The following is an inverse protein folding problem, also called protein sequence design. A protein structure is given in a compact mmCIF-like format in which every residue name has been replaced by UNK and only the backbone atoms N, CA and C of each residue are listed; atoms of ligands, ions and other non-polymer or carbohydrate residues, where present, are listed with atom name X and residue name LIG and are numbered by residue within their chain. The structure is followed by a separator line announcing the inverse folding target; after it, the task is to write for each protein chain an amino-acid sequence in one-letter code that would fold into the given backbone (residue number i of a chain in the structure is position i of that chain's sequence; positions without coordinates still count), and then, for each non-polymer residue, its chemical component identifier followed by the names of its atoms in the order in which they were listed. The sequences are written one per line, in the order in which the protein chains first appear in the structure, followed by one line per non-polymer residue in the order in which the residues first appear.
data_IF_816268197385
#
_entry.id   IF_816268197385
#
_cell.length_a   1.000
_cell.length_b   1.000
_cell.length_c   1.000
_cell.angle_alpha   90.00
_cell.angle_beta   90.00
_cell.angle_gamma   90.00
#
_symmetry.space_group_name_H-M   'P 1'
#
loop_
_entity.id
_entity.type
_entity.pdbx_description
1 polymer ?
#
# COMPACT_ATOMS: atom_id res chain seq x y z
N UNK A 1 7.72 20.93 -78.47
CA UNK A 1 7.50 22.09 -77.52
C UNK A 1 6.38 22.37 -77.14
N UNK A 2 5.79 22.13 -76.08
CA UNK A 2 5.88 22.11 -74.47
C UNK A 2 5.45 21.20 -73.87
N UNK A 3 5.70 20.58 -73.25
CA UNK A 3 4.62 20.13 -72.60
C UNK A 3 4.50 20.54 -71.35
N UNK A 4 3.27 20.32 -70.64
CA UNK A 4 2.27 20.85 -69.48
C UNK A 4 2.47 19.86 -68.23
N UNK A 5 3.05 20.24 -67.40
CA UNK A 5 3.65 19.70 -65.89
C UNK A 5 2.43 19.80 -64.85
N UNK A 6 1.47 19.11 -65.28
CA UNK A 6 0.24 19.50 -63.68
C UNK A 6 1.25 18.96 -62.09
N UNK A 7 1.07 19.77 -61.24
CA UNK A 7 1.58 19.30 -60.06
C UNK A 7 0.40 19.25 -59.36
N UNK A 8 0.13 18.17 -58.52
CA UNK A 8 -0.71 17.99 -57.33
C UNK A 8 -0.31 18.36 -55.79
N UNK A 9 -0.55 19.35 -55.32
CA UNK A 9 -0.30 19.23 -54.44
C UNK A 9 -0.69 19.06 -53.24
N UNK A 10 -0.60 17.92 -51.97
CA UNK A 10 -1.46 17.21 -51.46
C UNK A 10 -1.28 18.49 -50.09
N UNK A 11 -2.53 18.89 -49.76
CA UNK A 11 -2.80 19.75 -48.31
C UNK A 11 -2.88 19.12 -47.32
N UNK A 12 -1.46 18.91 -46.62
CA UNK A 12 -0.98 18.21 -45.42
C UNK A 12 -2.73 19.19 -43.90
N UNK A 13 -3.89 18.58 -43.97
CA UNK A 13 -5.06 19.23 -42.71
C UNK A 13 -4.07 18.91 -41.47
N UNK A 14 -3.53 20.34 -40.97
CA UNK A 14 -2.79 19.98 -39.42
C UNK A 14 -4.41 19.98 -38.41
N UNK A 15 -5.02 19.06 -37.84
CA UNK A 15 -6.12 19.11 -37.37
C UNK A 15 -5.23 19.06 -35.97
N UNK A 16 -5.61 20.62 -35.21
CA UNK A 16 -5.23 21.21 -34.26
C UNK A 16 -6.11 20.48 -33.45
N UNK A 17 -5.75 19.21 -32.41
CA UNK A 17 -6.66 18.77 -31.65
C UNK A 17 -6.74 19.66 -30.19
N UNK A 18 -7.90 20.16 -29.81
CA UNK A 18 -8.23 21.08 -28.88
C UNK A 18 -7.85 20.24 -27.35
N UNK A 19 -6.83 19.61 -26.74
CA UNK A 19 -6.54 19.31 -26.00
C UNK A 19 -7.66 20.45 -24.49
N UNK A 20 -8.67 19.76 -24.32
CA UNK A 20 -9.23 20.33 -23.09
C UNK A 20 -8.36 20.11 -21.65
N UNK A 21 -8.33 20.88 -20.94
CA UNK A 21 -7.58 21.03 -20.04
C UNK A 21 -8.16 20.38 -19.13
N UNK A 22 -9.24 19.30 -18.70
CA UNK A 22 -10.10 19.32 -17.66
C UNK A 22 -9.52 19.32 -16.40
N UNK A 23 -9.27 21.01 -15.98
CA UNK A 23 -8.74 20.78 -14.63
C UNK A 23 -9.74 20.11 -13.56
N UNK A 24 -9.60 18.55 -12.78
CA UNK A 24 -10.30 18.14 -12.29
C UNK A 24 -10.28 18.74 -10.53
N UNK A 25 -11.14 19.31 -10.00
CA UNK A 25 -11.12 19.73 -8.67
C UNK A 25 -10.00 18.67 -7.90
N UNK A 26 -9.08 19.65 -7.17
CA UNK A 26 -8.16 19.24 -6.27
C UNK A 26 -9.12 18.61 -4.91
N UNK A 27 -9.26 17.01 -4.98
CA UNK A 27 -10.06 16.58 -3.90
C UNK A 27 -8.70 16.58 -3.15
N UNK A 28 -9.09 16.81 -1.82
CA UNK A 28 -8.01 16.09 -0.86
C UNK A 28 -8.01 15.07 -0.51
N UNK A 29 -8.29 13.94 -1.81
CA UNK A 29 -8.16 12.64 -1.49
C UNK A 29 -6.52 11.90 -1.63
N UNK A 30 -6.54 11.61 -0.72
CA UNK A 30 -5.41 10.18 -0.63
C UNK A 30 -4.30 10.31 -1.77
N UNK A 31 -3.18 10.33 -1.61
CA UNK A 31 -2.38 9.92 -2.89
C UNK A 31 -2.09 8.76 -2.96
N UNK A 32 -2.55 8.06 -4.01
CA UNK A 32 -1.97 7.14 -4.73
C UNK A 32 -1.08 7.05 -4.76
N UNK A 33 -0.09 6.05 -4.26
CA UNK A 33 1.40 5.32 -4.40
C UNK A 33 1.65 4.74 -5.69
N UNK A 34 2.64 5.24 -6.58
CA UNK A 34 2.89 4.64 -7.55
C UNK A 34 4.01 3.71 -7.27
N UNK A 35 3.94 2.55 -8.22
CA UNK A 35 4.70 1.74 -7.98
C UNK A 35 5.92 2.07 -9.39
N UNK A 36 7.15 2.63 -9.16
CA UNK A 36 7.83 3.18 -10.20
C UNK A 36 9.05 2.39 -10.10
N UNK A 37 9.66 1.73 -10.95
CA UNK A 37 11.16 0.96 -11.05
C UNK A 37 11.08 -0.52 -10.61
N UNK A 38 9.77 -0.87 -10.13
CA UNK A 38 9.37 -1.93 -9.69
C UNK A 38 9.21 -1.48 -7.97
N UNK A 39 9.44 -0.61 -7.50
CA UNK A 39 8.68 -0.44 -5.98
C UNK A 39 8.36 0.60 -5.58
N UNK A 40 7.02 0.97 -4.90
CA UNK A 40 6.42 1.57 -3.97
C UNK A 40 7.07 1.32 -2.48
N UNK A 41 7.41 2.83 -2.13
CA UNK A 41 7.67 3.25 -0.33
C UNK A 41 6.19 4.14 0.23
N UNK A 42 6.14 3.76 1.49
CA UNK A 42 5.06 4.87 2.09
C UNK A 42 5.17 5.60 3.45
N UNK A 43 5.13 6.11 3.66
CA UNK A 43 4.86 5.96 5.27
C UNK A 43 3.26 5.86 5.66
N UNK A 44 3.52 5.06 6.50
CA UNK A 44 2.27 4.70 7.15
C UNK A 44 0.70 5.85 7.35
N UNK A 45 1.07 6.97 7.35
CA UNK A 45 0.09 7.80 7.85
C UNK A 45 0.16 8.81 6.12
N UNK A 46 0.28 8.12 5.37
CA UNK A 46 0.01 8.75 3.24
C UNK A 46 -1.21 7.72 3.35
N UNK A 47 -2.30 7.05 4.19
CA UNK A 47 -3.17 5.98 3.90
C UNK A 47 -4.40 6.87 3.05
N UNK A 48 -4.81 6.27 2.47
CA UNK A 48 -6.52 6.20 1.63
C UNK A 48 -7.18 6.65 2.68
N UNK A 49 -7.55 5.56 3.67
CA UNK A 49 -8.72 5.63 4.41
C UNK A 49 -8.62 4.61 5.92
N UNK A 50 -8.69 5.36 6.96
CA UNK A 50 -8.63 4.75 8.27
C UNK A 50 -9.40 4.51 8.85
N UNK A 51 -9.78 3.24 8.90
CA UNK A 51 -11.21 2.70 9.63
C UNK A 51 -11.52 2.95 11.19
N UNK A 52 -12.47 2.93 11.17
CA UNK A 52 -12.98 2.56 12.97
C UNK A 52 -14.55 1.72 12.87
N UNK A 53 -14.04 0.26 13.80
CA UNK A 53 -14.96 -0.43 14.18
C UNK A 53 -16.31 0.20 15.09
N UNK A 54 -17.58 0.77 14.33
CA UNK A 54 -18.69 1.09 14.31
C UNK A 54 -19.09 0.97 16.02
N UNK A 55 -18.66 -0.41 16.48
CA UNK A 55 -19.23 -1.11 17.64
C UNK A 55 -18.07 -0.67 18.84
N UNK A 56 -17.02 -0.76 18.97
CA UNK A 56 -16.11 -0.59 19.93
C UNK A 56 -15.24 1.00 19.64
N UNK A 57 -15.60 1.77 18.59
CA UNK A 57 -15.18 2.71 18.58
C UNK A 57 -13.70 2.54 18.32
N UNK A 58 -12.74 1.55 18.49
CA UNK A 58 -11.25 1.49 17.79
C UNK A 58 -11.42 1.62 16.50
N UNK A 59 -10.19 2.65 16.35
CA UNK A 59 -9.39 2.48 15.03
C UNK A 59 -8.05 2.74 14.60
N UNK A 60 -7.68 2.60 13.43
CA UNK A 60 -6.44 3.39 12.96
C UNK A 60 -6.38 4.73 13.13
N UNK A 61 -5.56 5.18 14.16
CA UNK A 61 -5.27 6.21 14.64
C UNK A 61 -3.93 6.52 14.38
N UNK A 62 -3.72 8.00 13.37
CA UNK A 62 -1.82 8.67 13.71
C UNK A 62 -1.77 9.10 14.91
N UNK A 63 -0.52 8.59 15.40
CA UNK A 63 0.11 9.02 16.73
C UNK A 63 1.33 9.43 16.21
N UNK A 64 1.98 9.41 17.66
CA UNK A 64 3.09 10.64 17.39
C UNK A 64 3.92 9.18 18.60
N UNK A 65 5.59 9.65 18.02
CA UNK A 65 6.29 8.62 19.26
C UNK A 65 6.10 9.11 20.81
N UNK A 66 5.50 10.16 20.93
CA UNK A 66 5.54 10.70 22.42
C UNK A 66 3.57 10.36 22.85
N UNK A 67 3.02 9.92 22.19
CA UNK A 67 1.42 9.70 22.17
C UNK A 67 1.46 9.19 22.23
N UNK A 68 1.50 7.75 21.54
CA UNK A 68 1.41 6.15 21.69
C UNK A 68 1.03 5.95 22.70
N UNK A 69 -0.42 4.46 22.82
CA UNK A 69 -0.01 3.73 23.88
C UNK A 69 1.12 2.90 23.50
N UNK A 70 2.00 2.86 24.59
CA UNK A 70 3.76 1.81 24.04
C UNK A 70 4.16 2.88 24.73
N UNK A 71 5.39 2.23 24.75
CA UNK A 71 6.44 3.08 24.34
C UNK A 71 7.38 2.96 22.82
N UNK A 72 6.86 3.67 22.19
CA UNK A 72 7.02 3.24 20.85
C UNK A 72 8.05 4.79 20.13
N UNK A 73 8.94 4.41 19.27
CA UNK A 73 10.59 5.34 19.74
C UNK A 73 11.42 5.51 18.59
N UNK A 74 11.72 6.33 17.33
CA UNK A 74 12.34 6.28 16.53
C UNK A 74 11.31 5.54 15.10
N UNK A 75 9.99 5.98 14.84
CA UNK A 75 9.21 6.08 13.76
C UNK A 75 10.17 6.70 13.30
N UNK A 76 9.74 6.55 11.58
CA UNK A 76 11.26 7.69 10.68
C UNK A 76 10.64 9.31 10.60
N UNK A 77 9.13 9.51 11.01
CA UNK A 77 8.54 11.12 10.79
C UNK A 77 8.00 11.23 12.41
N UNK A 78 8.88 10.58 13.58
CA UNK A 78 8.04 10.98 14.36
C UNK A 78 6.54 11.12 14.71
N UNK A 79 5.86 10.23 13.60
CA UNK A 79 4.21 9.55 13.80
C UNK A 79 4.04 8.36 12.97
N UNK A 80 3.35 7.94 13.18
CA UNK A 80 2.75 6.48 12.60
C UNK A 80 1.42 6.17 13.24
N UNK A 81 0.44 4.85 12.68
CA UNK A 81 -0.45 4.63 12.63
C UNK A 81 -0.56 3.57 13.54
N UNK A 82 -1.55 3.74 14.85
CA UNK A 82 -2.17 2.46 15.57
C UNK A 82 -2.98 2.44 15.23
N UNK A 83 -3.75 0.97 16.11
CA UNK A 83 -5.01 0.56 15.91
C UNK A 83 -5.33 0.54 17.91
N UNK A 84 -5.74 1.47 17.53
CA UNK A 84 -6.48 2.35 19.25
C UNK A 84 -7.73 2.65 19.77
N UNK A 85 -8.52 2.04 20.91
CA UNK A 85 -7.66 2.20 21.77
C UNK A 85 -6.95 0.61 21.94
N UNK A 86 -5.86 0.26 22.99
CA UNK A 86 -5.62 -1.09 22.93
C UNK A 86 -6.05 -1.55 24.85
N UNK A 87 -6.97 -2.05 24.34
CA UNK A 87 -8.18 -3.06 25.10
C UNK A 87 -8.20 -3.92 25.07
N UNK A 88 -7.30 -5.11 24.70
CA UNK A 88 -7.28 -6.45 24.44
C UNK A 88 -8.27 -6.82 23.24
N UNK A 89 -8.81 -5.67 22.42
CA UNK A 89 -9.54 -6.50 21.46
C UNK A 89 -9.23 -6.24 19.60
N UNK A 90 -9.59 -7.28 19.16
CA UNK A 90 -8.76 -7.64 17.70
C UNK A 90 -9.99 -7.23 16.64
N UNK A 91 -9.54 -7.66 15.66
CA UNK A 91 -10.18 -7.38 14.25
C UNK A 91 -10.47 -9.14 13.93
N UNK A 92 -10.37 -8.89 12.54
CA UNK A 92 -10.82 -10.04 11.49
C UNK A 92 -10.13 -9.99 9.95
N UNK A 93 -9.51 -10.50 9.31
CA UNK A 93 -8.81 -10.22 7.97
C UNK A 93 -10.00 -10.02 6.63
N UNK A 94 -11.04 -10.19 7.34
CA UNK A 94 -12.08 -10.05 6.12
C UNK A 94 -13.51 -9.13 6.57
N UNK A 95 -13.13 -8.47 7.94
CA UNK A 95 -14.20 -7.68 8.63
C UNK A 95 -14.08 -6.19 8.99
N UNK A 96 -12.83 -6.29 8.86
CA UNK A 96 -11.96 -5.22 9.53
C UNK A 96 -12.26 -4.83 10.84
N UNK A 97 -11.64 -3.17 10.90
CA UNK A 97 -11.58 -2.22 10.21
C UNK A 97 -10.22 -2.31 9.31
N UNK A 98 -10.12 -1.36 8.74
CA UNK A 98 -9.38 -1.28 7.53
C UNK A 98 -8.26 -0.02 7.54
N UNK A 99 -6.74 0.17 7.46
CA UNK A 99 -5.89 0.67 7.60
C UNK A 99 -5.72 0.77 5.59
N UNK A 100 -6.17 1.73 4.94
CA UNK A 100 -6.03 1.33 3.05
C UNK A 100 -5.15 2.19 2.54
N UNK A 101 -4.45 1.51 1.80
CA UNK A 101 -3.49 2.45 0.36
C UNK A 101 -4.26 1.93 -1.13
N UNK A 102 -4.06 3.06 -1.81
CA UNK A 102 -4.19 2.91 -3.45
C UNK A 102 -2.64 2.84 -3.86
N UNK A 103 -2.41 1.94 -4.47
CA UNK A 103 -1.17 1.38 -5.33
C UNK A 103 -1.19 1.56 -6.39
N UNK A 104 -0.72 2.22 -7.14
CA UNK A 104 -0.99 1.93 -8.50
C UNK A 104 0.45 1.09 -9.15
N UNK A 105 0.08 -0.20 -9.57
CA UNK A 105 1.24 -1.52 -10.30
C UNK A 105 0.93 -1.04 -12.03
N UNK A 106 2.39 -0.62 -12.40
CA UNK A 106 2.05 -0.34 -14.39
C UNK A 106 3.10 -1.97 -14.59
N UNK A 107 3.32 -2.29 -14.03
CA UNK A 107 4.14 -3.64 -14.45
C UNK A 107 3.74 -4.88 -13.86
N UNK A 108 3.49 -6.00 -14.53
CA UNK A 108 2.93 -7.51 -13.92
C UNK A 108 4.24 -8.05 -13.15
N UNK A 109 4.05 -8.62 -12.31
CA UNK A 109 5.25 -9.39 -11.75
C UNK A 109 4.65 -10.25 -10.07
N UNK A 110 5.79 -10.86 -9.63
CA UNK A 110 5.42 -11.33 -8.33
C UNK A 110 5.63 -9.99 -7.47
N UNK A 111 5.34 -9.52 -6.43
CA UNK A 111 5.89 -8.69 -5.54
C UNK A 111 5.18 -9.07 -4.15
N UNK A 112 6.19 -8.91 -3.20
CA UNK A 112 6.95 -8.71 -1.98
C UNK A 112 6.36 -7.66 -0.89
N UNK A 113 5.84 -7.74 0.14
CA UNK A 113 6.06 -6.67 1.22
C UNK A 113 6.91 -6.73 2.31
N UNK A 114 7.39 -5.14 2.74
CA UNK A 114 8.19 -5.31 3.94
C UNK A 114 7.66 -4.32 4.39
N UNK A 115 7.72 -4.22 5.89
CA UNK A 115 6.87 -2.81 6.37
C UNK A 115 7.73 -3.06 8.08
N UNK A 116 8.29 -1.72 8.24
CA UNK A 116 8.25 -1.60 9.66
C UNK A 116 7.08 -1.14 10.19
N UNK A 117 7.16 -2.09 11.41
CA UNK A 117 5.80 -1.81 12.48
C UNK A 117 6.39 -2.53 13.64
N UNK A 118 5.80 -1.90 14.77
CA UNK A 118 5.99 -2.67 15.90
C UNK A 118 4.44 -3.04 16.82
N UNK A 119 5.20 -3.73 17.95
CA UNK A 119 4.20 -4.01 18.92
C UNK A 119 3.92 -3.26 20.06
N UNK A 120 3.07 -3.18 20.76
CA UNK A 120 2.63 -2.18 21.78
C UNK A 120 3.46 -2.97 23.24
N UNK A 121 4.54 -2.63 23.68
CA UNK A 121 5.48 -3.65 25.02
C UNK A 121 4.83 -2.65 26.39
N UNK A 122 3.89 -1.73 26.57
CA UNK A 122 3.77 -0.92 27.49
C UNK A 122 3.17 -1.54 28.85
N UNK A 123 2.38 -2.78 28.37
CA UNK A 123 1.82 -3.62 29.53
C UNK A 123 2.60 -4.42 29.85
N UNK A 124 3.65 -4.36 31.32
CA UNK A 124 4.46 -5.51 31.47
C UNK A 124 3.70 -6.55 32.50
N UNK A 125 2.25 -6.95 32.22
CA UNK A 125 1.75 -8.00 32.38
C UNK A 125 1.13 -8.22 31.34
N UNK A 126 0.40 -8.28 30.36
CA UNK A 126 -0.01 -8.74 28.90
C UNK A 126 0.36 -8.45 27.68
N UNK A 127 2.09 -8.80 28.11
CA UNK A 127 3.05 -9.16 26.86
C UNK A 127 1.60 -9.96 25.78
N UNK A 128 1.81 -10.04 24.69
CA UNK A 128 0.53 -10.68 23.47
C UNK A 128 -0.43 -10.10 23.35
N UNK A 129 -0.77 -8.66 23.20
CA UNK A 129 -2.06 -8.69 22.89
C UNK A 129 -2.02 -6.98 21.58
N UNK A 130 -1.07 -7.27 20.96
CA UNK A 130 -0.42 -6.59 19.91
C UNK A 130 0.44 -7.07 18.58
N UNK A 131 0.36 -8.18 18.72
CA UNK A 131 1.57 -9.10 18.43
C UNK A 131 1.60 -9.61 17.14
N UNK A 132 0.33 -9.25 16.28
CA UNK A 132 0.10 -9.48 14.99
C UNK A 132 -1.45 -8.85 14.72
N UNK A 133 -1.09 -9.15 12.99
CA UNK A 133 -2.00 -8.14 12.48
C UNK A 133 -2.04 -9.12 10.73
N UNK A 134 -3.54 -8.27 10.56
CA UNK A 134 -3.57 -9.10 8.85
C UNK A 134 -3.55 -8.17 8.04
N UNK A 135 -3.24 -8.92 6.78
CA UNK A 135 -2.44 -7.74 5.73
C UNK A 135 -2.68 -8.58 4.07
N UNK A 136 -4.24 -7.62 3.33
CA UNK A 136 -4.34 -7.96 2.23
C UNK A 136 -4.61 -6.91 0.73
N UNK A 137 -4.70 -7.57 -0.15
CA UNK A 137 -4.79 -7.11 -1.37
C UNK A 137 -6.02 -7.00 -1.93
N UNK A 138 -7.14 -6.11 -1.61
CA UNK A 138 -8.50 -6.37 -2.05
C UNK A 138 -9.20 -6.94 -3.35
N UNK A 139 -8.42 -6.81 -4.49
CA UNK A 139 -8.33 -7.20 -5.59
C UNK A 139 -7.89 -8.51 -6.44
N UNK A 140 -7.10 -9.15 -5.50
CA UNK A 140 -6.79 -10.64 -5.78
C UNK A 140 -7.77 -11.46 -5.07
N UNK A 141 -8.43 -10.93 -3.79
CA UNK A 141 -9.48 -12.32 -3.42
C UNK A 141 -9.82 -12.83 -3.89
N UNK A 142 -9.50 -13.98 -4.39
CA UNK A 142 -10.25 -15.49 -4.83
C UNK A 142 -10.88 -16.51 -4.02
N UNK A 143 -11.10 -15.96 -2.97
CA UNK A 143 -11.39 -17.26 -1.46
C UNK A 143 -10.25 -18.26 -1.09
N UNK A 144 -10.63 -18.42 -0.13
CA UNK A 144 -9.51 -19.42 0.91
C UNK A 144 -9.42 -20.80 0.05
N UNK A 145 -7.59 -20.68 -0.21
CA UNK A 145 -7.44 -22.16 -1.04
C UNK A 145 -7.03 -21.66 -2.35
N UNK A 146 -7.91 -20.80 -2.42
CA UNK A 146 -7.11 -20.14 -4.02
C UNK A 146 -5.70 -19.90 -5.26
N UNK A 147 -5.85 -18.98 -5.82
CA UNK A 147 -4.52 -19.11 -6.52
C UNK A 147 -4.00 -18.32 -5.84
N UNK A 148 -4.33 -16.80 -5.13
CA UNK A 148 -3.61 -15.89 -4.92
C UNK A 148 -4.54 -15.80 -3.20
N UNK A 149 -3.29 -15.57 -2.16
CA UNK A 149 -3.42 -15.32 -1.23
C UNK A 149 -4.55 -14.14 -0.42
N UNK A 150 -5.63 -14.52 -0.17
CA UNK A 150 -6.45 -13.77 0.45
C UNK A 150 -6.27 -12.58 1.52
N UNK A 151 -5.48 -13.45 2.64
CA UNK A 151 -4.94 -12.31 3.52
C UNK A 151 -3.64 -13.27 4.22
N UNK A 152 -2.54 -12.45 4.58
CA UNK A 152 -1.90 -12.76 5.51
C UNK A 152 -1.51 -12.44 6.93
N UNK A 153 -1.69 -13.87 7.69
CA UNK A 153 -1.11 -13.08 9.12
C UNK A 153 0.25 -13.13 9.23
N UNK A 154 0.40 -11.93 9.99
CA UNK A 154 1.55 -11.33 10.56
C UNK A 154 2.01 -11.57 11.95
N UNK A 155 3.20 -11.85 12.16
CA UNK A 155 3.41 -11.76 13.60
C UNK A 155 4.57 -11.51 14.02
N UNK A 156 4.70 -11.22 15.26
CA UNK A 156 6.00 -10.26 15.74
C UNK A 156 7.61 -11.51 15.60
N UNK A 157 7.19 -12.34 15.11
CA UNK A 157 8.40 -13.17 14.88
C UNK A 157 9.88 -13.30 14.35
N UNK A 158 9.96 -11.99 13.53
CA UNK A 158 10.67 -11.21 13.38
C UNK A 158 11.41 -10.16 13.85
N UNK A 159 10.69 -9.47 15.18
CA UNK A 159 10.65 -8.30 15.75
C UNK A 159 11.76 -8.74 17.10
N UNK A 160 12.42 -7.97 17.20
CA UNK A 160 12.67 -7.38 18.79
C UNK A 160 11.51 -6.70 19.28
N UNK A 161 10.75 -7.32 20.66
CA UNK A 161 9.54 -6.40 20.83
C UNK A 161 10.49 -5.25 21.93
N UNK A 162 10.51 -4.23 21.46
CA UNK A 162 10.96 -3.27 22.19
C UNK A 162 10.49 -1.92 21.83
N UNK A 163 9.46 -1.83 20.73
CA UNK A 163 8.72 -0.38 20.58
C UNK A 163 9.73 0.57 19.70
N UNK A 164 10.92 -0.01 19.62
CA UNK A 164 11.90 0.96 18.32
C UNK A 164 12.28 0.62 16.97
N UNK A 165 11.05 1.24 16.42
CA UNK A 165 11.08 1.05 14.45
C UNK A 165 12.37 1.23 13.62
N UNK A 166 14.08 1.72 14.81
CA UNK A 166 15.09 1.12 14.28
C UNK A 166 15.76 -0.03 14.76
N UNK A 167 15.08 -0.63 15.71
CA UNK A 167 15.85 -2.26 16.21
C UNK A 167 15.65 -2.73 14.59
N UNK A 168 14.58 -2.98 14.92
CA UNK A 168 14.45 -4.22 13.59
C UNK A 168 13.55 -3.92 12.44
N UNK A 169 13.57 -3.57 11.19
CA UNK A 169 13.49 -3.54 9.98
C UNK A 169 13.06 -4.26 9.22
N UNK A 170 11.85 -3.61 8.13
CA UNK A 170 11.75 -4.91 7.01
C UNK A 170 11.26 -5.82 6.74
N UNK A 171 10.39 -6.18 8.06
CA UNK A 171 9.60 -7.61 8.19
C UNK A 171 8.78 -7.96 7.09
N UNK A 172 8.63 -8.93 6.73
CA UNK A 172 8.65 -9.64 5.24
C UNK A 172 7.77 -10.69 5.38
N UNK A 173 7.57 -11.61 6.12
CA UNK A 173 6.80 -12.74 7.03
C UNK A 173 5.79 -12.59 7.43
N UNK A 174 4.66 -13.92 6.81
CA UNK A 174 3.53 -13.94 7.61
C UNK A 174 3.28 -15.86 6.80
N UNK A 175 1.90 -15.95 7.68
CA UNK A 175 1.35 -17.17 6.82
C UNK A 175 -0.12 -16.99 5.77
N UNK A 176 -0.27 -17.45 4.86
CA UNK A 176 -1.31 -17.20 4.11
C UNK A 176 -2.66 -17.63 4.60
N UNK A 177 -3.60 -16.86 4.65
CA UNK A 177 -4.95 -17.36 5.30
C UNK A 177 -5.07 -17.88 6.54
N UNK A 178 -4.61 -17.98 7.32
CA UNK A 178 -4.33 -18.48 9.06
C UNK A 178 -5.16 -17.54 9.79
N UNK A 179 -5.51 -17.47 10.94
CA UNK A 179 -5.87 -17.07 11.86
C UNK A 179 -5.05 -17.54 13.46
N UNK A 180 -4.24 -17.69 13.41
CA UNK A 180 -3.56 -18.84 14.29
C UNK A 180 -2.12 -17.92 15.39
N UNK A 181 -2.26 -18.48 16.79
CA UNK A 181 -1.27 -17.70 17.46
C UNK A 181 0.04 -17.82 17.42
N UNK A 182 0.34 -19.04 16.18
CA UNK A 182 1.95 -18.94 15.70
C UNK A 182 2.17 -19.27 14.30
N UNK A 183 1.15 -18.53 13.46
CA UNK A 183 1.58 -18.68 12.23
C UNK A 183 2.96 -18.64 11.87
N UNK A 184 3.17 -19.29 10.53
CA UNK A 184 4.52 -19.32 9.69
C UNK A 184 5.03 -18.11 9.42
N UNK A 185 6.65 -18.08 9.21
CA UNK A 185 7.10 -17.21 8.34
C UNK A 185 7.20 -17.21 6.87
N UNK A 186 6.05 -17.39 6.34
CA UNK A 186 6.48 -17.36 4.77
C UNK A 186 6.24 -16.08 4.31
N UNK A 187 7.68 -15.73 3.15
CA UNK A 187 7.46 -14.38 2.65
C UNK A 187 5.89 -13.65 2.18
N UNK A 188 5.59 -12.55 1.73
CA UNK A 188 4.48 -11.98 1.40
C UNK A 188 4.09 -11.68 0.50
N UNK A 189 4.26 -12.67 -0.07
CA UNK A 189 3.69 -12.47 -2.05
C UNK A 189 2.86 -12.35 -2.16
N UNK A 190 2.45 -11.44 -3.71
CA UNK A 190 1.24 -11.36 -4.54
C UNK A 190 1.79 -11.48 -5.73
N UNK A 191 1.09 -12.43 -6.90
CA UNK A 191 1.07 -12.40 -8.22
C UNK A 191 0.28 -11.07 -8.61
N UNK A 192 0.92 -9.76 -9.33
CA UNK A 192 0.15 -9.19 -10.17
C UNK A 192 0.27 -9.33 -11.38
N UNK A 193 -1.15 -9.48 -11.98
CA UNK A 193 -1.11 -10.32 -13.17
C UNK A 193 -1.38 -9.11 -14.45
N UNK A 194 -2.38 -8.05 -13.92
CA UNK A 194 -2.39 -7.17 -15.11
C UNK A 194 -2.42 -5.64 -14.08
N UNK A 195 -1.56 -4.66 -14.66
CA UNK A 195 -1.46 -3.17 -14.00
C UNK A 195 -2.82 -2.72 -13.66
N UNK A 196 -2.62 -1.67 -12.62
CA UNK A 196 -4.23 -1.36 -12.21
C UNK A 196 -3.54 -0.70 -10.90
N UNK A 197 -4.89 -0.33 -10.41
CA UNK A 197 -4.80 0.46 -9.00
C UNK A 197 -5.29 -0.98 -8.52
N UNK A 198 -4.37 -0.97 -6.63
CA UNK A 198 -5.14 -2.12 -5.91
C UNK A 198 -5.32 -1.14 -4.66
N UNK A 199 -6.00 -2.46 -4.06
CA UNK A 199 -5.95 -1.59 -2.14
C UNK A 199 -5.41 -2.86 -1.47
N UNK A 200 -4.33 -2.10 -0.94
CA UNK A 200 -3.64 -2.70 0.02
C UNK A 200 -4.08 -2.47 0.86
N UNK A 201 -4.61 -3.40 2.45
CA UNK A 201 -5.11 -3.16 3.58
C UNK A 201 -4.76 -4.03 4.50
N UNK A 202 -4.70 -3.21 5.63
CA UNK A 202 -4.35 -3.76 6.99
C UNK A 202 -5.61 -3.81 8.34
N UNK A 203 -5.90 -5.03 8.85
CA UNK A 203 -6.52 -5.61 9.58
C UNK A 203 -5.91 -5.79 10.83
N UNK A 204 -6.69 -4.80 12.21
CA UNK A 204 -6.33 -5.59 13.35
C UNK A 204 -6.07 -7.22 13.80
N UNK A 205 -5.84 -8.07 13.97
CA UNK A 205 -5.87 -8.96 14.70
C UNK A 205 -6.03 -8.74 15.72
N UNK A 206 -4.94 -7.85 16.92
CA UNK A 206 -5.18 -7.51 18.27
C UNK A 206 -4.93 -5.68 18.03
N UNK A 207 -5.27 -5.53 18.98
CA UNK A 207 -5.11 -3.99 19.15
C UNK A 207 -3.53 -3.86 19.79
N UNK A 208 -3.19 -2.30 19.21
CA UNK A 208 -2.19 -1.61 19.66
C UNK A 208 -0.82 -1.71 18.79
N UNK A 209 -1.63 -2.44 18.01
CA UNK A 209 -0.14 -2.82 16.71
C UNK A 209 0.14 -1.15 16.22
N UNK A 210 1.55 -1.22 15.69
CA UNK A 210 1.87 0.29 15.20
C UNK A 210 2.80 -0.39 13.83
N UNK A 211 2.27 0.72 12.86
CA UNK A 211 2.96 0.31 11.95
C UNK A 211 3.61 1.86 11.71
N UNK A 212 4.58 1.98 11.14
CA UNK A 212 5.43 3.15 10.26
C UNK A 212 5.64 3.41 9.10
N UNK A 213 6.18 2.49 8.56
CA UNK A 213 6.28 2.15 6.98
C UNK A 213 6.08 0.76 5.90
N UNK A 214 5.92 1.17 4.84
CA UNK A 214 5.80 0.36 3.75
C UNK A 214 6.41 0.05 2.97
N UNK A 215 7.48 -0.73 2.52
CA UNK A 215 7.70 -1.05 0.40
C UNK A 215 6.92 -2.12 0.31
N UNK A 216 6.64 -1.82 -0.99
CA UNK A 216 6.30 -3.03 -1.79
C UNK A 216 6.60 -2.91 -3.21
N UNK A 217 7.35 -4.01 -3.36
CA UNK A 217 8.33 -3.99 -4.46
C UNK A 217 8.33 -5.37 -5.21
N UNK A 218 8.77 -5.36 -6.49
CA UNK A 218 8.90 -7.09 -7.43
C UNK A 218 9.58 -7.65 -6.46
N UNK A 219 9.33 -8.95 -6.48
CA UNK A 219 10.66 -10.26 -5.26
C UNK A 219 11.78 -10.67 -5.89
N UNK A 220 12.02 -9.75 -6.85
CA UNK A 220 13.49 -10.32 -7.20
C UNK A 220 14.22 -8.83 -7.26
N UNK A 221 13.55 -7.96 -6.44
CA UNK A 221 14.87 -6.95 -5.67
C UNK A 221 15.17 -7.58 -4.55
N UNK A 222 16.65 -6.54 -4.37
CA UNK A 222 16.99 -6.71 -2.88
C UNK A 222 15.87 -6.22 -1.74
N UNK A 223 16.13 -7.04 -0.86
CA UNK A 223 15.13 -6.53 0.08
C UNK A 223 15.41 -5.43 1.03
N UNK A 224 14.98 -4.30 1.39
CA UNK A 224 14.87 -2.87 1.35
C UNK A 224 16.07 -2.78 2.58
N UNK A 225 16.64 -1.69 2.59
CA UNK A 225 17.85 -1.43 3.84
C UNK A 225 17.57 0.19 4.13
N UNK A 226 18.04 0.24 5.27
CA UNK A 226 18.15 1.83 6.31
C UNK A 226 16.71 2.70 6.17
N UNK A 227 16.72 3.67 5.49
CA UNK A 227 14.83 4.62 5.47
C UNK A 227 15.24 4.81 3.74
N UNK A 228 14.41 3.73 3.13
CA UNK A 228 13.64 4.11 1.46
C UNK A 228 13.42 5.43 1.27
N UNK A 229 14.07 5.81 -0.41
CA UNK A 229 13.52 7.51 -0.05
C UNK A 229 11.39 7.65 0.11
N UNK A 230 11.07 8.55 0.60
CA UNK A 230 9.72 8.72 1.22
C UNK A 230 8.70 8.50 -0.27
N UNK A 231 7.33 8.82 -0.10
CA UNK A 231 6.28 8.75 -0.69
C UNK A 231 6.47 8.95 -2.22
N UNK A 232 6.57 7.57 -3.03
CA UNK A 232 6.79 8.03 -4.55
C UNK A 232 5.39 8.45 -5.04
N UNK A 233 4.68 9.64 -4.50
CA UNK A 233 3.68 10.36 -4.91
C UNK A 233 4.10 10.84 -6.54
N UNK A 234 3.08 10.75 -7.30
CA UNK A 234 3.39 11.18 -9.14
C UNK A 234 3.07 12.33 -8.49
N UNK A 235 4.13 13.63 -8.75
CA UNK A 235 3.79 14.94 -9.20
C UNK A 235 2.54 15.30 -9.70
N UNK A 236 1.90 15.94 -9.17
CA UNK A 236 0.31 16.27 -10.25
C UNK A 236 0.17 16.37 -11.41
N UNK A 237 1.19 17.02 -12.10
CA UNK A 237 2.06 16.63 -13.55
C UNK A 237 1.53 15.52 -14.08
N UNK A 238 2.57 14.19 -13.34
CA UNK A 238 2.40 13.09 -14.04
C UNK A 238 1.12 11.97 -13.58
N UNK A 239 0.27 12.20 -12.54
CA UNK A 239 -1.25 11.81 -12.65
C UNK A 239 -1.62 11.95 -13.40
N UNK A 240 -1.57 13.06 -14.57
CA UNK A 240 -2.66 13.53 -15.52
C UNK A 240 -2.11 12.99 -16.76
N UNK A 241 -1.02 12.65 -16.80
CA UNK A 241 -0.42 11.62 -18.02
C UNK A 241 -0.74 10.18 -18.01
N UNK A 242 -0.69 9.67 -16.80
CA UNK A 242 -1.00 8.37 -16.71
C UNK A 242 -2.36 8.10 -16.89
N UNK A 243 -3.30 9.04 -17.12
CA UNK A 243 -4.68 8.99 -16.95
C UNK A 243 -5.26 9.44 -18.60
N UNK A 244 -4.15 9.87 -19.56
CA UNK A 244 -4.38 10.15 -20.64
C UNK A 244 -3.95 8.47 -21.01
N UNK A 245 -2.62 8.04 -20.51
CA UNK A 245 -2.29 6.65 -21.24
C UNK A 245 -3.11 5.55 -21.50
N UNK A 246 -4.53 5.74 -19.91
CA UNK A 246 -4.61 4.54 -19.93
C UNK A 246 -6.16 4.80 -20.79
N UNK A 247 -6.58 5.62 -21.20
CA UNK A 247 -7.86 6.26 -21.82
C UNK A 247 -7.28 6.11 -23.33
N UNK A 248 -6.10 5.93 -24.03
CA UNK A 248 -5.34 5.46 -24.93
C UNK A 248 -5.49 4.31 -25.24
N UNK A 249 -5.43 3.56 -24.04
CA UNK A 249 -5.35 2.22 -24.31
C UNK A 249 -6.45 1.48 -24.34
N UNK A 250 -7.53 1.98 -23.69
CA UNK A 250 -8.98 2.05 -23.64
C UNK A 250 -9.45 1.74 -25.00
N UNK A 251 -9.29 2.87 -25.88
CA UNK A 251 -9.91 3.52 -27.21
C UNK A 251 -9.12 3.00 -28.07
N UNK A 252 -8.04 2.35 -28.21
CA UNK A 252 -7.43 1.50 -29.25
C UNK A 252 -7.85 -0.35 -29.44
N UNK A 253 -8.73 -0.57 -28.22
CA UNK A 253 -9.63 -2.14 -28.22
C UNK A 253 -10.62 -2.21 -29.09
N UNK A 254 -11.05 -1.28 -29.26
CA UNK A 254 -12.56 -0.67 -29.87
C UNK A 254 -12.72 -0.68 -31.57
N UNK A 255 -11.40 -1.40 -31.88
CA UNK A 255 -11.68 -1.23 -33.69
C UNK A 255 -11.22 -2.61 -33.98
#
# INVERSE_FOLDING_TARGET
MTALFFRRSHALALATSMISLCVLPEWGGAAVILVQDGRATALATDFTSAGTNATTGQGWTQVTDATSAGNHTNSRTGSFMQYLPDTGTGGSPTGGPFLTYEIMVTTPGEYQLYLSWEVNNSNSGTVGGSDSFFVSIAELSDGIGGVHPDWYEITQKEQTNDGDFNTTRWMSSGEAEVNLAGAASNPLLWTIATPGIYTLRFAPREDGVAIDQLVFQTSSMAAPTGFPPTTTVPEPGRAMLLGLGLMLLCLRRGR
#
